data_IF_681802631766
#
_entry.id   IF_681802631766
#
_cell.length_a   1.000
_cell.length_b   1.000
_cell.length_c   1.000
_cell.angle_alpha   90.00
_cell.angle_beta   90.00
_cell.angle_gamma   90.00
#
_symmetry.space_group_name_H-M   'P 1'
#
loop_
_entity.id
_entity.type
_entity.pdbx_description
1 polymer ?
#
# COMPACT_ATOMS: atom_id res chain seq x y z
N UNK A 1 1.92 10.61 11.95
CA UNK A 1 1.81 8.72 12.08
C UNK A 1 3.05 8.58 12.20
N UNK A 2 2.94 7.25 13.16
CA UNK A 2 4.33 6.86 13.64
C UNK A 2 5.45 6.01 12.28
N UNK A 3 5.60 6.70 11.63
CA UNK A 3 6.10 5.43 10.62
C UNK A 3 7.36 4.86 10.63
N UNK A 4 7.87 5.31 11.76
CA UNK A 4 9.66 5.23 12.65
C UNK A 4 9.58 4.35 13.02
N UNK A 5 8.32 3.75 13.99
CA UNK A 5 7.77 2.27 14.42
C UNK A 5 7.51 1.48 13.64
N UNK A 6 7.17 1.58 12.81
CA UNK A 6 6.59 0.86 11.73
C UNK A 6 7.86 0.31 10.74
N UNK A 7 8.76 1.38 10.56
CA UNK A 7 9.93 0.81 9.96
C UNK A 7 10.53 -0.07 10.61
N UNK A 8 10.72 0.26 12.10
CA UNK A 8 11.65 -0.71 12.92
C UNK A 8 10.99 -2.27 12.75
N UNK A 9 10.02 -1.92 12.97
CA UNK A 9 9.12 -3.50 12.89
C UNK A 9 9.08 -4.13 11.88
N UNK A 10 8.81 -3.52 10.14
CA UNK A 10 9.73 -4.05 8.92
C UNK A 10 11.00 -4.52 8.87
N UNK A 11 11.62 -3.68 9.25
CA UNK A 11 13.38 -3.95 9.12
C UNK A 11 14.11 -5.43 9.63
N UNK A 12 12.74 -5.70 11.11
CA UNK A 12 13.11 -7.13 12.00
C UNK A 12 12.28 -8.23 11.66
N UNK A 13 11.22 -8.12 10.97
CA UNK A 13 10.12 -9.32 11.10
C UNK A 13 10.70 -9.90 9.93
N UNK A 14 11.01 -11.13 9.62
CA UNK A 14 10.95 -11.92 8.86
C UNK A 14 9.63 -12.51 8.34
N UNK A 15 8.90 -12.83 9.06
CA UNK A 15 7.66 -13.40 8.62
C UNK A 15 6.33 -12.70 8.43
N UNK A 16 6.84 -11.43 7.82
CA UNK A 16 5.43 -10.85 8.55
C UNK A 16 5.15 -11.02 6.21
N UNK A 17 3.74 -11.74 6.33
CA UNK A 17 3.52 -11.95 4.87
C UNK A 17 2.34 -10.80 4.38
N UNK A 18 1.36 -10.32 5.12
CA UNK A 18 0.59 -9.18 4.45
C UNK A 18 1.06 -8.00 5.71
N UNK A 19 0.46 -6.77 5.13
CA UNK A 19 0.35 -5.39 6.33
C UNK A 19 -0.66 -4.73 5.82
N UNK A 20 -1.88 -4.31 6.74
CA UNK A 20 -2.84 -3.63 6.74
C UNK A 20 -2.61 -2.49 7.21
N UNK A 21 -3.02 -1.60 7.09
CA UNK A 21 -2.83 -0.13 7.56
C UNK A 21 -4.03 0.88 7.23
N UNK A 22 -4.37 1.25 8.35
CA UNK A 22 -5.71 1.60 8.13
C UNK A 22 -5.70 3.55 9.57
N UNK A 23 -6.31 4.13 9.02
CA UNK A 23 -5.93 5.28 9.60
C UNK A 23 -7.54 5.74 9.81
N UNK A 24 -8.20 5.82 11.20
CA UNK A 24 -9.46 5.90 11.82
C UNK A 24 -9.79 7.50 12.02
N UNK A 25 -9.25 8.37 11.31
CA UNK A 25 -9.06 9.64 12.05
C UNK A 25 -10.09 10.54 10.74
N UNK A 26 -11.49 11.64 11.45
CA UNK A 26 -12.42 12.06 10.32
C UNK A 26 -11.46 13.04 9.60
N UNK A 27 -10.27 13.59 10.61
CA UNK A 27 -9.81 14.81 9.75
C UNK A 27 -9.11 14.40 8.30
N UNK A 28 -9.76 14.77 6.91
CA UNK A 28 -9.21 14.93 5.87
C UNK A 28 -8.37 15.99 5.67
N UNK A 29 -7.83 16.72 6.43
CA UNK A 29 -6.33 17.38 6.58
C UNK A 29 -5.08 16.37 6.81
N UNK A 30 -5.11 15.14 7.32
CA UNK A 30 -3.77 14.42 7.46
C UNK A 30 -3.79 13.72 6.37
N UNK A 31 -4.20 13.73 5.33
CA UNK A 31 -4.47 12.39 4.49
C UNK A 31 -2.98 12.69 3.38
N UNK A 32 -2.70 14.02 2.50
CA UNK A 32 -1.94 13.97 1.77
C UNK A 32 -0.45 13.55 1.40
N UNK A 33 0.07 13.42 2.61
CA UNK A 33 1.39 12.59 2.53
C UNK A 33 1.55 11.32 3.36
N UNK A 34 0.49 10.53 4.09
CA UNK A 34 0.67 9.71 4.82
C UNK A 34 1.27 7.89 3.55
N UNK A 35 0.41 8.30 2.36
CA UNK A 35 1.04 7.39 1.45
C UNK A 35 1.81 7.52 0.57
N UNK A 36 2.37 8.59 0.64
CA UNK A 36 3.88 8.41 0.62
C UNK A 36 5.17 7.81 1.15
N UNK A 37 4.78 8.74 2.40
CA UNK A 37 5.93 7.85 3.50
C UNK A 37 5.60 6.61 4.02
N UNK A 38 4.18 6.34 3.89
CA UNK A 38 4.17 4.54 4.04
C UNK A 38 5.08 3.98 2.68
N UNK A 39 5.12 4.39 1.54
CA UNK A 39 5.74 3.61 0.19
C UNK A 39 7.51 3.96 0.56
N UNK A 40 7.78 5.27 0.76
CA UNK A 40 8.75 5.08 1.57
C UNK A 40 9.84 4.01 2.79
N UNK A 41 9.05 3.70 3.13
CA UNK A 41 9.02 3.25 5.31
C UNK A 41 9.45 1.81 4.29
N UNK A 42 8.28 0.92 3.20
CA UNK A 42 8.51 0.18 2.61
C UNK A 42 9.39 -0.09 1.81
N UNK A 43 10.09 0.77 0.75
CA UNK A 43 11.70 0.59 0.40
C UNK A 43 12.87 0.84 1.55
N UNK A 44 12.57 1.53 2.35
CA UNK A 44 13.79 1.69 3.19
C UNK A 44 13.74 0.50 4.20
N UNK A 45 13.06 -0.18 4.99
CA UNK A 45 12.65 -1.27 5.73
C UNK A 45 12.65 -3.03 4.90
N UNK A 46 12.48 -3.07 3.74
CA UNK A 46 13.12 -4.31 2.88
C UNK A 46 12.77 -5.32 3.11
N UNK A 47 11.29 -5.82 3.67
CA UNK A 47 10.37 -7.01 4.65
C UNK A 47 10.67 -7.72 3.09
N UNK A 48 11.29 -8.80 3.83
CA UNK A 48 12.18 -9.97 3.09
C UNK A 48 10.96 -10.57 2.80
N UNK A 49 9.82 -11.36 3.35
CA UNK A 49 8.77 -11.56 3.17
C UNK A 49 7.01 -11.04 2.51
N UNK A 50 7.07 -9.70 2.87
CA UNK A 50 5.65 -9.27 2.36
C UNK A 50 5.46 -8.95 1.04
N UNK A 51 4.39 -10.44 1.10
CA UNK A 51 3.38 -10.23 -0.20
C UNK A 51 2.88 -9.53 0.03
N UNK A 52 1.80 -8.84 0.38
CA UNK A 52 0.56 -8.19 0.36
C UNK A 52 0.55 -6.56 1.27
N UNK A 53 0.60 -5.89 0.55
CA UNK A 53 -0.04 -4.64 1.75
C UNK A 53 -1.54 -3.84 1.39
N UNK A 54 -2.31 -3.76 2.35
CA UNK A 54 -3.82 -2.99 2.27
C UNK A 54 -3.73 -1.83 2.95
N UNK A 55 -4.09 -0.51 2.36
CA UNK A 55 -4.01 0.75 2.83
C UNK A 55 -5.54 1.03 2.92
N UNK A 56 -5.97 2.50 3.24
CA UNK A 56 -7.24 3.13 3.19
C UNK A 56 -7.12 4.04 2.30
N UNK A 57 -7.99 4.64 2.30
CA UNK A 57 -8.38 6.06 1.05
C UNK A 57 -7.49 7.16 1.72
N UNK A 58 -7.04 6.95 2.86
CA UNK A 58 -6.57 8.01 3.96
C UNK A 58 -4.64 7.97 3.52
N UNK A 59 -4.43 6.69 2.64
CA UNK A 59 -2.98 6.46 1.70
C UNK A 59 -2.72 7.45 0.52
N UNK A 60 -3.01 8.31 0.77
CA UNK A 60 -2.55 9.25 -1.17
C UNK A 60 -0.83 9.22 -1.23
N UNK A 61 -1.00 9.10 -2.43
CA UNK A 61 0.37 9.09 -3.37
C UNK A 61 0.00 9.79 -4.81
N UNK A 62 1.34 10.75 -5.02
CA UNK A 62 0.97 10.52 -6.34
C UNK A 62 1.44 9.35 -7.42
N UNK A 63 1.68 9.52 -8.77
CA UNK A 63 1.86 8.34 -9.70
C UNK A 63 3.04 8.34 -9.37
N UNK A 64 4.06 9.65 -9.45
CA UNK A 64 5.87 9.50 -9.61
C UNK A 64 5.97 8.87 -8.57
N UNK A 65 5.37 8.77 -6.89
CA UNK A 65 5.76 8.13 -5.87
C UNK A 65 5.11 6.25 -6.06
N UNK A 66 4.24 5.99 -6.84
CA UNK A 66 3.95 5.15 -6.91
C UNK A 66 5.24 4.33 -8.42
N UNK A 67 5.35 4.95 -8.79
CA UNK A 67 6.45 4.37 -10.11
C UNK A 67 8.14 4.31 -9.26
N UNK A 68 8.29 5.32 -8.44
CA UNK A 68 9.44 5.07 -7.58
C UNK A 68 9.52 3.77 -7.06
N UNK A 69 8.29 3.68 -6.28
CA UNK A 69 7.85 2.70 -5.38
C UNK A 69 8.20 1.27 -5.69
N UNK A 70 7.27 0.73 -7.13
CA UNK A 70 7.30 -0.24 -8.06
C UNK A 70 8.52 -0.50 -8.68
N UNK A 71 9.37 0.53 -9.14
CA UNK A 71 10.86 0.76 -9.70
C UNK A 71 12.01 -0.11 -8.39
N UNK A 72 12.27 0.44 -7.14
CA UNK A 72 12.99 -0.28 -6.35
C UNK A 72 12.50 -1.64 -5.53
N UNK A 73 10.37 -1.97 -5.96
CA UNK A 73 10.66 -3.15 -5.48
C UNK A 73 10.79 -4.75 -6.33
N UNK A 74 11.36 -3.97 -7.52
CA UNK A 74 11.97 -5.10 -8.96
C UNK A 74 12.77 -6.18 -7.77
N UNK A 75 12.71 -6.95 -8.72
CA UNK A 75 13.35 -8.37 -8.10
C UNK A 75 12.94 -9.07 -6.56
N UNK A 76 12.03 -8.85 -6.13
CA UNK A 76 11.45 -8.90 -5.10
C UNK A 76 10.21 -10.08 -5.49
N UNK A 77 9.61 -10.44 -4.18
CA UNK A 77 8.52 -10.95 -4.26
C UNK A 77 7.66 -10.37 -4.98
N UNK A 78 6.84 -10.45 -6.05
CA UNK A 78 5.49 -9.92 -6.85
C UNK A 78 4.04 -9.59 -5.51
N UNK A 79 4.37 -8.03 -5.54
CA UNK A 79 3.25 -7.36 -4.56
C UNK A 79 1.45 -7.64 -5.24
N UNK A 80 1.07 -7.90 -4.03
CA UNK A 80 -0.09 -8.06 -3.93
C UNK A 80 -0.74 -6.78 -3.50
N UNK A 81 -1.38 -5.61 -3.99
CA UNK A 81 -1.82 -4.19 -3.16
C UNK A 81 -3.55 -4.14 -3.05
N UNK A 82 -3.67 -3.79 -1.96
CA UNK A 82 -5.03 -3.37 -2.31
C UNK A 82 -5.44 -2.43 -1.43
N UNK A 83 -6.46 -1.44 -1.89
CA UNK A 83 -6.84 0.01 -1.58
C UNK A 83 -8.71 -0.04 -1.38
N UNK A 84 -8.90 1.02 -0.77
CA UNK A 84 -10.42 1.58 -0.91
C UNK A 84 -10.12 3.44 -1.17
N UNK A 85 -11.45 3.11 -1.96
CA UNK A 85 -11.66 4.79 -2.39
C UNK A 85 -10.40 5.81 -2.19
N UNK A 86 -9.52 5.28 -2.99
CA UNK A 86 -8.44 6.15 -4.11
C UNK A 86 -8.63 6.22 -4.81
N UNK A 87 -8.93 7.40 -5.82
CA UNK A 87 -9.09 7.89 -6.90
C UNK A 87 -7.93 7.50 -8.40
N UNK A 88 -8.10 6.15 -8.41
CA UNK A 88 -7.43 5.40 -9.49
C UNK A 88 -7.64 5.74 -11.02
N UNK A 89 -6.88 6.66 -11.66
CA UNK A 89 -7.02 7.34 -13.35
C UNK A 89 -6.34 6.31 -14.03
N UNK A 90 -6.64 7.04 -15.53
CA UNK A 90 -6.24 6.33 -16.41
C UNK A 90 -4.51 6.02 -16.69
N UNK A 91 -3.87 6.34 -15.75
CA UNK A 91 -2.28 6.85 -15.97
C UNK A 91 -1.93 5.91 -15.03
N UNK A 92 -2.41 5.90 -13.74
CA UNK A 92 -2.35 4.98 -12.80
C UNK A 92 -2.45 3.75 -12.98
N UNK A 93 -3.72 3.22 -13.77
CA UNK A 93 -4.23 2.12 -14.39
C UNK A 93 -2.88 1.19 -15.12
N UNK A 94 -2.52 2.87 -15.77
CA UNK A 94 -1.43 2.09 -17.08
C UNK A 94 -0.05 1.26 -16.44
N UNK A 95 0.24 2.73 -15.28
CA UNK A 95 1.50 1.84 -14.66
C UNK A 95 1.51 0.92 -14.23
N UNK A 96 0.20 0.88 -13.10
CA UNK A 96 -0.24 -0.64 -12.59
C UNK A 96 0.06 -2.24 -13.73
N UNK A 97 -0.45 -1.70 -14.72
CA UNK A 97 -0.50 -2.66 -15.73
C UNK A 97 0.67 -3.15 -16.48
N UNK A 98 1.74 -2.05 -16.37
CA UNK A 98 3.34 -2.38 -16.45
C UNK A 98 3.76 -3.21 -15.93
N UNK A 99 3.85 -2.67 -14.77
CA UNK A 99 4.51 -3.10 -13.47
C UNK A 99 4.05 -4.59 -13.32
N UNK A 100 2.88 -5.42 -13.60
CA UNK A 100 2.22 -6.24 -13.64
C UNK A 100 2.78 -7.62 -14.38
N UNK A 101 2.81 -6.41 -15.74
CA UNK A 101 3.16 -7.37 -17.10
C UNK A 101 4.66 -7.91 -16.48
N UNK A 102 5.52 -6.58 -15.66
CA UNK A 102 7.22 -7.55 -15.31
C UNK A 102 7.13 -7.83 -14.13
N UNK A 103 5.97 -8.71 -13.90
CA UNK A 103 6.12 -9.75 -12.52
C UNK A 103 6.11 -8.73 -11.18
N UNK A 104 6.17 -7.89 -10.54
CA UNK A 104 6.77 -6.63 -9.69
C UNK A 104 5.14 -6.55 -9.09
N UNK A 105 4.25 -6.87 -9.88
CA UNK A 105 2.66 -6.42 -8.82
C UNK A 105 1.97 -8.10 -9.15
N UNK A 106 1.95 -8.21 -8.34
CA UNK A 106 0.71 -10.07 -8.75
C UNK A 106 -0.74 -9.76 -8.79
N UNK A 107 -1.27 -8.96 -8.20
CA UNK A 107 -2.47 -8.43 -7.50
C UNK A 107 -2.70 -6.38 -7.50
N UNK A 108 -3.39 -5.87 -8.40
CA UNK A 108 -4.21 -4.80 -7.75
C UNK A 108 -5.89 -4.78 -7.84
N UNK A 109 -6.22 -4.45 -6.66
CA UNK A 109 -7.34 -4.03 -6.19
C UNK A 109 -7.74 -2.72 -5.58
N UNK A 110 -8.58 -1.84 -6.38
CA UNK A 110 -9.32 -0.70 -5.43
C UNK A 110 -11.02 -1.09 -5.36
N UNK A 111 -11.11 -0.97 -4.00
CA UNK A 111 -12.27 -0.94 -4.17
C UNK A 111 -13.00 0.28 -3.82
N UNK A 112 -13.67 1.15 -5.25
CA UNK A 112 -14.46 2.38 -5.26
C UNK A 112 -15.58 2.11 -4.53
N UNK A 113 -15.83 3.11 -3.50
CA UNK A 113 -16.91 3.10 -2.69
C UNK A 113 -17.38 2.09 -1.76
N UNK A 114 -16.59 2.04 -0.16
CA UNK A 114 -16.75 1.30 0.43
C UNK A 114 -17.51 1.99 1.39
N UNK A 115 -18.20 0.97 2.25
CA UNK A 115 -18.54 0.69 3.60
C UNK A 115 -16.70 0.86 4.61
N UNK A 116 -16.62 1.46 5.02
CA UNK A 116 -14.92 1.69 5.53
C UNK A 116 -15.04 0.55 6.85
N UNK A 117 -15.59 0.81 7.68
CA UNK A 117 -16.22 0.36 8.75
C UNK A 117 -16.64 -1.41 8.42
N UNK A 118 -17.42 -1.59 7.39
CA UNK A 118 -17.96 -2.92 6.70
C UNK A 118 -16.73 -3.65 6.32
N UNK A 119 -16.10 -3.05 5.49
CA UNK A 119 -14.58 -3.09 5.13
C UNK A 119 -13.57 -3.96 5.94
N UNK A 120 -13.57 -3.32 6.67
CA UNK A 120 -12.55 -3.62 8.37
C UNK A 120 -13.29 -4.42 8.58
N UNK A 121 -14.04 -4.91 9.29
CA UNK A 121 -14.83 -5.35 9.91
C UNK A 121 -14.78 -7.04 9.10
N UNK A 122 -15.22 -7.13 7.79
CA UNK A 122 -14.93 -8.21 7.35
C UNK A 122 -13.38 -8.81 7.00
N UNK A 123 -12.46 -7.83 6.71
CA UNK A 123 -11.13 -8.56 6.95
C UNK A 123 -10.41 -8.45 8.65
N UNK A 124 -10.71 -7.98 9.57
CA UNK A 124 -10.49 -8.50 10.97
C UNK A 124 -11.20 -9.84 11.42
N UNK A 125 -12.68 -9.97 11.72
CA UNK A 125 -13.22 -11.07 11.78
C UNK A 125 -13.21 -12.19 10.50
N UNK A 126 -12.75 -12.42 9.91
CA UNK A 126 -12.44 -13.52 8.62
C UNK A 126 -11.25 -13.90 8.73
#
# INVERSE_FOLDING_TARGET
AHFIELEKLLGVCKNLKSLLIVILDDDDTCSLNNGEELLRVLIRSMPTNLKEIRFSRKFKFSLENLEEFLEEWKGRHALSMFTTGNDIDDDCTKVINEYKREGVIKNFENLAYVDFIGYITNICFS
#
